data_IF_787704132891
#
_entry.id   IF_787704132891
#
_cell.length_a   1.000
_cell.length_b   1.000
_cell.length_c   1.000
_cell.angle_alpha   90.00
_cell.angle_beta   90.00
_cell.angle_gamma   90.00
#
_symmetry.space_group_name_H-M   'P 1'
#
loop_
_entity.id
_entity.type
_entity.pdbx_description
1 polymer ?
#
# COMPACT_ATOMS: atom_id res chain seq x y z
N UNK A 1 -6.50 33.53 16.52
CA UNK A 1 -7.22 33.80 15.35
C UNK A 1 -8.34 33.16 14.44
N UNK A 2 -9.55 33.54 15.08
CA UNK A 2 -10.87 32.96 14.61
C UNK A 2 -10.77 32.64 13.20
N UNK A 3 -11.07 31.16 12.61
CA UNK A 3 -10.96 30.58 11.55
C UNK A 3 -12.07 31.07 11.10
N UNK A 4 -11.83 32.01 9.63
CA UNK A 4 -12.86 32.74 8.80
C UNK A 4 -13.97 31.01 8.36
N UNK A 5 -14.79 30.93 8.61
CA UNK A 5 -15.86 29.99 7.91
C UNK A 5 -15.95 30.27 6.12
N UNK A 6 -14.63 30.17 5.79
CA UNK A 6 -14.54 30.35 3.95
C UNK A 6 -15.81 28.79 4.02
N UNK A 7 -16.39 29.02 3.06
CA UNK A 7 -17.09 27.59 2.07
C UNK A 7 -16.07 26.88 1.68
N UNK A 8 -16.89 25.37 1.64
CA UNK A 8 -15.83 24.36 1.38
C UNK A 8 -15.58 24.89 -0.21
N UNK A 9 -14.44 24.33 -0.79
CA UNK A 9 -14.01 25.42 -2.08
C UNK A 9 -14.77 24.22 -2.58
N UNK A 10 -15.21 24.36 -3.79
CA UNK A 10 -16.26 24.04 -5.06
C UNK A 10 -14.91 23.70 -6.37
N UNK A 11 -15.33 22.43 -6.68
CA UNK A 11 -14.77 21.93 -8.06
C UNK A 11 -15.68 21.07 -8.93
N UNK A 12 -15.80 21.59 -9.97
CA UNK A 12 -16.20 20.89 -11.09
C UNK A 12 -15.29 20.46 -11.91
N UNK A 13 -15.17 19.01 -12.23
CA UNK A 13 -14.20 18.78 -13.61
C UNK A 13 -15.44 18.12 -14.58
N UNK A 14 -15.65 18.81 -15.91
CA UNK A 14 -16.34 18.61 -16.61
C UNK A 14 -15.81 17.97 -17.97
N UNK A 15 -17.33 17.20 -18.79
CA UNK A 15 -17.10 16.99 -19.44
C UNK A 15 -16.23 15.73 -20.02
N UNK A 16 -16.24 14.68 -19.02
CA UNK A 16 -14.90 13.81 -18.49
C UNK A 16 -15.20 12.30 -19.17
N UNK A 17 -14.75 11.84 -19.55
CA UNK A 17 -14.67 10.05 -19.91
C UNK A 17 -14.67 9.35 -18.40
N UNK A 18 -15.44 8.89 -17.94
CA UNK A 18 -15.12 8.62 -16.14
C UNK A 18 -15.29 6.91 -16.05
N UNK A 19 -14.28 6.41 -15.57
CA UNK A 19 -14.18 4.92 -14.80
C UNK A 19 -14.73 5.49 -13.36
N UNK A 20 -14.98 4.78 -12.83
CA UNK A 20 -15.51 4.82 -11.76
C UNK A 20 -15.21 4.27 -10.56
N UNK A 21 -14.02 3.08 -10.99
CA UNK A 21 -13.14 2.13 -9.86
C UNK A 21 -13.64 0.92 -9.83
N UNK A 22 -15.33 0.80 -10.55
CA UNK A 22 -15.54 -0.66 -10.19
C UNK A 22 -15.92 -1.42 -11.11
N UNK A 23 -16.65 -0.67 -12.29
CA UNK A 23 -17.04 -1.05 -13.78
C UNK A 23 -16.03 -0.84 -14.58
N UNK A 24 -16.27 -1.89 -15.20
CA UNK A 24 -15.12 -2.26 -16.81
C UNK A 24 -15.70 -1.03 -17.80
N UNK A 25 -17.01 -0.46 -17.82
CA UNK A 25 -17.33 0.08 -18.82
C UNK A 25 -17.72 1.28 -18.15
N UNK A 26 -16.66 2.63 -18.93
CA UNK A 26 -16.45 4.01 -18.72
C UNK A 26 -17.95 4.95 -19.57
N UNK A 27 -18.30 5.79 -18.63
CA UNK A 27 -19.29 6.58 -18.92
C UNK A 27 -18.87 7.98 -19.66
N UNK A 28 -19.31 8.32 -20.65
CA UNK A 28 -18.86 9.52 -21.38
C UNK A 28 -19.41 11.18 -21.33
N UNK A 29 -18.86 12.00 -21.02
CA UNK A 29 -19.56 13.50 -21.25
C UNK A 29 -20.25 13.76 -19.70
N UNK A 30 -19.66 12.84 -18.80
CA UNK A 30 -19.92 13.12 -17.11
C UNK A 30 -19.49 14.65 -16.30
N UNK A 31 -20.03 15.67 -15.76
CA UNK A 31 -19.94 16.17 -14.39
C UNK A 31 -19.41 16.16 -13.74
N UNK A 32 -18.27 15.98 -13.04
CA UNK A 32 -18.17 15.60 -11.49
C UNK A 32 -17.94 16.85 -10.55
N UNK A 33 -18.75 16.66 -9.63
CA UNK A 33 -18.75 17.94 -8.53
C UNK A 33 -18.03 17.78 -7.26
N UNK A 34 -17.76 18.71 -7.04
CA UNK A 34 -16.40 18.03 -5.99
C UNK A 34 -16.93 19.23 -4.83
N UNK A 35 -17.36 19.17 -3.45
CA UNK A 35 -17.28 20.34 -2.24
C UNK A 35 -16.63 19.66 -1.35
N UNK A 36 -15.34 20.72 -0.78
CA UNK A 36 -14.19 20.31 0.00
C UNK A 36 -13.19 19.08 -0.36
N UNK A 37 -13.53 18.10 0.30
CA UNK A 37 -12.43 17.01 0.28
C UNK A 37 -13.65 15.24 -0.58
N UNK A 38 -14.77 15.70 -0.70
CA UNK A 38 -15.87 15.00 -1.42
C UNK A 38 -16.27 14.97 -2.21
N UNK A 39 -16.54 14.25 -3.20
CA UNK A 39 -17.38 13.99 -4.76
C UNK A 39 -18.70 13.76 -4.01
N UNK A 40 -19.90 15.31 -4.31
CA UNK A 40 -21.11 15.22 -4.36
C UNK A 40 -22.39 14.84 -5.62
N UNK A 41 -21.52 14.59 -6.37
CA UNK A 41 -22.48 14.76 -7.82
C UNK A 41 -21.30 14.12 -8.60
N UNK A 42 -21.98 13.16 -9.70
CA UNK A 42 -21.70 12.53 -10.95
C UNK A 42 -22.43 12.62 -11.81
N UNK A 43 -22.89 13.43 -12.73
CA UNK A 43 -23.85 13.36 -13.54
C UNK A 43 -23.71 13.51 -15.51
N UNK A 44 -24.24 12.92 -16.10
CA UNK A 44 -24.42 12.72 -17.15
C UNK A 44 -24.80 14.39 -17.96
N UNK A 45 -25.60 14.98 -17.05
CA UNK A 45 -26.51 16.55 -17.80
C UNK A 45 -25.43 17.79 -16.53
N UNK A 46 -25.46 18.73 -17.53
CA UNK A 46 -24.41 19.49 -17.37
C UNK A 46 -25.06 20.08 -15.62
N UNK A 47 -23.81 20.24 -14.45
CA UNK A 47 -24.05 20.45 -13.30
C UNK A 47 -24.16 21.96 -13.16
N UNK A 48 -25.25 22.64 -12.84
CA UNK A 48 -25.07 24.22 -11.97
C UNK A 48 -23.83 24.54 -11.37
N UNK A 49 -23.36 25.74 -11.59
CA UNK A 49 -22.00 26.46 -11.39
C UNK A 49 -21.18 27.09 -12.10
N UNK A 50 -20.72 28.20 -12.06
CA UNK A 50 -19.62 28.59 -12.87
C UNK A 50 -18.68 29.25 -11.83
N UNK A 51 -17.68 29.89 -12.36
CA UNK A 51 -16.36 30.67 -11.82
C UNK A 51 -16.69 31.71 -11.15
N UNK A 52 -18.26 32.12 -11.81
CA UNK A 52 -18.30 33.15 -10.54
C UNK A 52 -19.19 33.72 -9.70
N UNK A 53 -19.24 31.94 -9.30
CA UNK A 53 -20.00 31.78 -7.74
C UNK A 53 -18.47 31.14 -7.79
N UNK A 54 -17.28 31.13 -7.66
CA UNK A 54 -16.03 30.79 -6.45
C UNK A 54 -15.61 29.32 -6.74
N UNK A 55 -16.20 28.70 -7.93
CA UNK A 55 -16.54 27.54 -8.34
C UNK A 55 -15.11 27.33 -9.28
N UNK A 56 -13.81 25.93 -9.04
CA UNK A 56 -12.97 26.16 -9.77
C UNK A 56 -13.52 25.25 -10.82
N UNK A 57 -13.50 25.41 -12.03
CA UNK A 57 -13.93 24.63 -13.49
C UNK A 57 -12.89 24.21 -14.28
N UNK A 58 -13.01 23.11 -14.70
CA UNK A 58 -11.75 22.20 -15.25
C UNK A 58 -12.66 21.55 -16.42
N UNK A 59 -11.84 21.93 -17.76
CA UNK A 59 -12.63 21.03 -18.66
C UNK A 59 -11.76 20.17 -19.39
N UNK A 60 -12.11 18.72 -18.67
CA UNK A 60 -11.53 17.66 -19.46
C UNK A 60 -11.35 17.01 -20.66
N UNK A 61 -12.23 17.49 -21.59
CA UNK A 61 -12.35 17.92 -23.04
C UNK A 61 -12.34 16.47 -23.35
N UNK A 62 -12.86 15.13 -22.93
CA UNK A 62 -13.62 14.09 -23.06
C UNK A 62 -12.49 12.78 -22.67
N UNK A 63 -11.17 13.74 -21.90
CA UNK A 63 -10.56 12.49 -21.18
C UNK A 63 -10.72 11.63 -20.24
N UNK A 64 -9.83 10.74 -19.88
CA UNK A 64 -10.48 10.15 -19.20
C UNK A 64 -10.04 10.50 -17.72
N UNK A 65 -10.84 10.14 -16.77
CA UNK A 65 -11.25 10.19 -15.50
C UNK A 65 -11.18 9.35 -14.17
N UNK A 66 -10.35 9.24 -13.51
CA UNK A 66 -10.39 7.63 -12.67
C UNK A 66 -10.40 8.39 -11.22
N UNK A 67 -10.39 7.49 -10.53
CA UNK A 67 -10.13 7.57 -9.11
C UNK A 67 -8.72 7.26 -9.02
N UNK A 68 -8.17 8.15 -7.88
CA UNK A 68 -6.91 7.77 -7.42
C UNK A 68 -6.37 6.91 -7.44
N UNK A 69 -4.74 6.01 -7.82
CA UNK A 69 -3.83 5.02 -7.54
C UNK A 69 -3.95 4.55 -6.39
N UNK A 70 -3.85 3.07 -5.74
CA UNK A 70 -3.71 2.62 -3.98
C UNK A 70 -2.63 2.06 -4.60
N UNK A 71 -1.43 1.92 -3.35
CA UNK A 71 -0.73 0.96 -3.23
C UNK A 71 -0.50 -0.26 -1.99
N UNK A 72 -0.94 -1.36 -2.13
CA UNK A 72 -1.65 -1.92 -0.62
C UNK A 72 0.14 -2.78 0.00
N UNK A 73 0.89 -2.71 -0.67
CA UNK A 73 2.01 -3.26 0.02
C UNK A 73 3.17 -1.85 -0.38
N UNK A 74 3.32 -0.92 0.73
CA UNK A 74 4.67 0.21 0.37
C UNK A 74 5.57 0.02 1.64
N UNK A 75 6.86 0.41 2.09
CA UNK A 75 7.12 0.44 2.95
C UNK A 75 7.95 2.26 2.85
N UNK A 76 7.28 2.79 2.83
CA UNK A 76 7.59 4.55 3.03
C UNK A 76 8.98 4.67 3.02
N UNK A 77 8.96 4.66 4.56
CA UNK A 77 10.07 4.70 5.10
C UNK A 77 11.35 4.29 4.28
N UNK A 78 11.31 2.55 4.02
CA UNK A 78 12.36 2.08 3.43
C UNK A 78 12.48 2.53 2.17
N UNK A 79 11.27 2.75 1.50
CA UNK A 79 12.11 3.53 -0.17
C UNK A 79 12.29 4.43 -0.46
N UNK A 80 12.41 5.26 1.02
CA UNK A 80 12.54 6.70 0.84
C UNK A 80 14.34 6.59 1.20
N UNK A 81 14.90 5.84 1.58
CA UNK A 81 16.30 6.09 2.53
C UNK A 81 16.62 4.32 1.82
N UNK A 82 17.95 4.22 1.78
CA UNK A 82 18.94 3.36 1.57
C UNK A 82 19.39 2.51 2.72
N UNK A 83 19.86 1.31 2.67
CA UNK A 83 19.78 0.56 4.31
C UNK A 83 21.17 1.39 5.07
N UNK A 84 22.40 1.92 4.26
CA UNK A 84 23.65 2.37 4.54
C UNK A 84 22.49 4.02 6.01
N UNK A 85 21.85 4.38 5.24
CA UNK A 85 20.85 5.72 5.72
C UNK A 85 19.93 5.25 7.21
N UNK A 86 19.55 3.91 6.88
CA UNK A 86 18.83 3.25 7.99
C UNK A 86 19.98 3.24 9.19
N UNK A 87 21.37 2.76 8.89
CA UNK A 87 22.19 2.26 9.95
C UNK A 87 23.35 3.30 10.55
N UNK A 88 23.11 4.18 9.80
CA UNK A 88 23.87 5.37 10.10
C UNK A 88 23.48 6.34 10.10
N UNK A 89 22.15 7.04 9.27
CA UNK A 89 22.15 7.97 8.52
C UNK A 89 21.27 9.13 10.63
N UNK A 90 21.09 10.64 10.70
CA UNK A 90 20.41 10.72 11.56
C UNK A 90 19.00 10.30 10.66
N UNK A 91 18.50 10.40 12.62
CA UNK A 91 16.63 9.84 12.15
C UNK A 91 16.12 11.09 11.67
N UNK A 92 16.19 12.28 11.89
CA UNK A 92 15.80 13.70 11.29
C UNK A 92 15.94 13.61 10.04
N UNK A 93 16.96 13.14 9.29
CA UNK A 93 17.31 13.16 8.05
C UNK A 93 16.30 11.51 7.14
N UNK A 94 15.84 10.78 7.89
CA UNK A 94 14.98 9.39 7.53
C UNK A 94 13.86 9.98 7.36
N UNK A 95 13.16 10.55 8.11
CA UNK A 95 12.02 11.19 8.21
C UNK A 95 11.62 12.07 7.30
N UNK A 96 12.92 13.16 6.41
CA UNK A 96 12.91 14.02 5.85
C UNK A 96 12.92 14.04 4.53
N UNK A 97 13.75 12.59 3.98
CA UNK A 97 13.74 11.92 3.14
C UNK A 97 11.95 10.85 3.08
N UNK A 98 11.34 10.55 3.53
CA UNK A 98 10.31 9.64 3.78
C UNK A 98 8.96 10.84 3.22
N UNK A 99 9.42 12.25 4.14
CA UNK A 99 8.45 13.07 3.51
C UNK A 99 8.24 13.84 2.34
N UNK A 100 9.29 13.91 1.70
CA UNK A 100 9.81 13.88 -0.01
C UNK A 100 9.60 12.84 -0.47
N UNK A 101 9.59 11.19 -0.10
CA UNK A 101 8.97 10.39 -1.02
C UNK A 101 7.21 10.21 -0.85
N UNK A 102 6.45 10.22 0.26
CA UNK A 102 5.47 10.71 0.52
C UNK A 102 4.77 11.61 -0.96
N UNK A 103 5.64 12.90 -0.87
CA UNK A 103 5.08 13.93 -2.13
C UNK A 103 5.28 13.20 -3.37
N UNK A 104 5.89 12.48 -3.86
CA UNK A 104 6.64 12.01 -4.83
C UNK A 104 5.44 10.68 -4.82
N UNK A 105 5.41 10.32 -4.62
CA UNK A 105 4.15 8.76 -4.44
C UNK A 105 3.02 9.51 -4.86
N UNK A 106 2.44 10.44 -4.41
CA UNK A 106 1.13 11.50 -4.29
C UNK A 106 1.18 11.87 -5.97
N UNK A 107 2.60 12.39 -6.71
CA UNK A 107 2.58 13.24 -7.74
C UNK A 107 2.56 11.83 -8.91
N UNK A 108 2.51 10.60 -8.64
CA UNK A 108 2.97 9.12 -9.40
C UNK A 108 1.05 9.00 -9.48
N UNK A 109 0.29 9.41 -8.94
CA UNK A 109 -0.99 9.60 -8.82
C UNK A 109 -1.40 8.54 -7.49
N UNK A 110 -0.46 7.81 -6.47
CA UNK A 110 -0.99 6.64 -5.51
C UNK A 110 -1.35 7.83 -4.44
N UNK A 111 -2.99 8.29 -4.08
CA UNK A 111 -3.94 9.19 -3.28
C UNK A 111 -3.70 8.38 -2.05
N UNK A 112 -3.73 7.08 -1.94
CA UNK A 112 -3.83 6.40 -0.69
C UNK A 112 -2.44 5.02 -0.55
N UNK A 113 -1.88 4.65 0.39
CA UNK A 113 -1.17 3.28 0.37
C UNK A 113 -1.10 2.71 1.63
N UNK A 114 -1.04 1.28 1.60
CA UNK A 114 -0.69 0.65 2.95
C UNK A 114 0.49 0.34 3.46
N UNK A 115 0.99 1.14 4.36
CA UNK A 115 2.40 1.00 4.74
C UNK A 115 2.96 -0.01 5.69
N UNK A 116 3.67 -1.42 5.24
CA UNK A 116 3.76 -2.60 5.96
C UNK A 116 5.48 -2.34 6.51
N UNK A 117 5.72 -1.28 6.88
CA UNK A 117 6.87 -1.29 7.81
C UNK A 117 7.65 0.22 8.39
N UNK A 118 7.63 0.44 8.80
CA UNK A 118 8.35 1.55 9.48
C UNK A 118 7.44 2.65 10.12
N UNK A 119 8.24 3.68 11.33
CA UNK A 119 7.20 4.44 11.97
C UNK A 119 6.77 5.73 11.19
N UNK A 120 5.48 5.46 10.47
CA UNK A 120 5.20 6.15 8.95
C UNK A 120 4.26 7.06 9.93
N UNK A 121 3.42 7.08 10.96
CA UNK A 121 2.23 7.52 11.74
C UNK A 121 2.42 8.62 11.99
N UNK A 122 3.58 9.30 12.06
CA UNK A 122 4.00 11.17 12.57
C UNK A 122 3.71 11.35 11.17
N UNK A 123 4.50 11.02 9.98
CA UNK A 123 4.64 11.67 8.04
C UNK A 123 3.27 11.26 7.91
N UNK A 124 1.78 10.07 8.20
CA UNK A 124 0.57 10.77 8.23
C UNK A 124 -0.24 11.73 9.26
N UNK A 125 0.51 11.43 10.26
CA UNK A 125 -0.06 12.56 10.92
C UNK A 125 -0.07 14.36 10.46
N UNK A 126 0.83 14.40 9.24
CA UNK A 126 1.30 15.96 9.49
C UNK A 126 1.08 16.08 7.70
N UNK A 127 0.86 15.06 7.10
CA UNK A 127 -0.24 14.91 5.46
C UNK A 127 -1.36 14.92 6.05
N UNK A 128 -1.84 14.88 6.78
CA UNK A 128 -3.67 14.60 7.48
C UNK A 128 -3.94 15.94 7.71
N UNK A 129 -2.93 16.62 7.89
CA UNK A 129 -3.45 17.72 8.87
C UNK A 129 -2.92 19.32 7.76
N UNK A 130 -2.34 18.95 6.35
CA UNK A 130 -1.89 19.38 5.68
C UNK A 130 -0.78 20.23 6.21
N UNK A 131 0.12 19.78 6.70
CA UNK A 131 1.13 20.43 6.66
C UNK A 131 2.32 20.14 5.36
N UNK A 132 2.42 18.65 5.62
CA UNK A 132 2.81 18.32 4.04
C UNK A 132 1.98 18.16 3.25
N UNK A 133 2.07 17.43 1.99
CA UNK A 133 1.46 17.00 0.53
C UNK A 133 1.97 15.75 0.49
N UNK A 134 0.99 14.38 0.44
CA UNK A 134 1.04 12.79 0.29
C UNK A 134 0.05 12.36 0.54
N UNK A 135 -0.07 10.76 0.20
CA UNK A 135 -0.89 9.97 0.19
C UNK A 135 -1.81 10.02 1.79
N UNK A 136 -3.03 9.35 1.66
CA UNK A 136 -3.41 8.82 2.64
C UNK A 136 -2.54 7.90 3.57
N UNK A 137 -2.30 7.43 4.70
CA UNK A 137 -1.37 6.05 4.93
C UNK A 137 -1.83 5.36 5.78
N UNK A 138 -2.20 4.17 5.44
CA UNK A 138 -2.47 3.02 6.92
C UNK A 138 -1.27 2.09 7.18
N UNK A 139 -0.49 3.03 8.01
CA UNK A 139 0.77 2.26 8.95
C UNK A 139 0.38 1.30 9.31
N UNK A 140 1.25 0.35 9.16
CA UNK A 140 1.59 -0.92 9.97
C UNK A 140 2.66 -0.69 11.56
N UNK A 141 3.14 0.08 11.60
CA UNK A 141 4.47 0.60 12.34
C UNK A 141 5.46 -0.37 11.99
N UNK A 142 6.11 -0.78 13.09
CA UNK A 142 7.29 -1.30 12.94
C UNK A 142 6.90 -2.86 12.23
N UNK A 143 7.76 -3.79 11.49
CA UNK A 143 7.27 -5.09 11.21
C UNK A 143 8.10 -6.09 12.72
N UNK A 144 7.12 -6.67 12.85
CA UNK A 144 7.43 -7.14 13.84
C UNK A 144 7.60 -9.10 13.26
N UNK A 145 9.01 -9.24 13.68
CA UNK A 145 9.69 -10.51 13.47
C UNK A 145 10.28 -11.10 14.88
N UNK A 146 10.64 -12.28 14.99
CA UNK A 146 11.22 -12.82 15.45
C UNK A 146 12.79 -12.90 15.46
N UNK A 147 13.56 -12.96 16.57
CA UNK A 147 14.95 -13.32 16.17
C UNK A 147 15.93 -14.37 15.13
N UNK A 148 16.65 -13.55 14.17
CA UNK A 148 16.99 -14.27 12.96
C UNK A 148 15.78 -14.55 12.09
N UNK A 149 14.61 -13.69 12.58
CA UNK A 149 13.79 -13.92 11.16
C UNK A 149 14.02 -12.58 10.01
N UNK A 150 12.96 -12.61 9.26
CA UNK A 150 12.91 -11.94 8.05
C UNK A 150 12.92 -10.40 8.18
N UNK A 151 12.53 -9.98 9.07
CA UNK A 151 12.59 -8.10 9.38
C UNK A 151 13.75 -8.38 10.87
N UNK A 152 14.35 -9.09 10.73
CA UNK A 152 15.92 -8.71 12.25
C UNK A 152 16.55 -8.75 11.03
N UNK A 153 16.86 -7.38 11.54
CA UNK A 153 18.21 -6.56 10.76
C UNK A 153 19.37 -6.35 11.81
N UNK A 154 19.50 -6.84 12.86
CA UNK A 154 20.58 -7.20 13.73
C UNK A 154 21.79 -7.64 13.17
N UNK A 155 22.92 -7.17 13.54
CA UNK A 155 24.35 -7.90 12.86
C UNK A 155 24.82 -9.05 13.77
N UNK A 156 25.12 -9.78 12.73
CA UNK A 156 25.45 -11.41 13.20
C UNK A 156 25.66 -11.67 14.37
N UNK A 157 26.28 -10.77 15.19
CA UNK A 157 26.91 -11.29 16.70
C UNK A 157 26.09 -10.26 17.87
N UNK A 158 25.51 -9.22 17.23
CA UNK A 158 24.80 -8.72 18.17
C UNK A 158 24.08 -9.58 19.11
N UNK A 159 23.86 -9.18 20.53
CA UNK A 159 23.39 -10.13 21.62
C UNK A 159 21.80 -9.93 21.22
N UNK A 160 20.81 -11.12 21.14
CA UNK A 160 19.65 -10.12 21.54
C UNK A 160 19.34 -9.73 22.77
N UNK A 161 17.84 -9.11 22.52
CA UNK A 161 17.44 -8.51 23.76
C UNK A 161 17.20 -9.03 25.05
N UNK A 162 16.46 -10.41 24.75
CA UNK A 162 16.81 -11.80 25.87
C UNK A 162 17.59 -11.88 26.84
N UNK A 163 19.01 -11.70 25.76
CA UNK A 163 20.20 -12.18 26.90
C UNK A 163 20.83 -10.61 27.08
N UNK A 164 20.44 -9.93 27.27
CA UNK A 164 20.56 -8.44 27.79
C UNK A 164 21.38 -7.80 26.47
N UNK A 165 20.98 -7.92 25.23
CA UNK A 165 21.82 -6.66 24.30
C UNK A 165 20.85 -5.49 23.88
N UNK A 166 21.28 -4.76 23.60
CA UNK A 166 20.93 -3.76 23.09
C UNK A 166 19.72 -3.88 21.86
N UNK A 167 18.74 -3.11 21.74
CA UNK A 167 18.18 -3.09 20.62
C UNK A 167 18.94 -2.96 19.41
N UNK A 168 18.94 -3.42 18.13
CA UNK A 168 18.81 -3.26 16.66
C UNK A 168 18.87 -1.34 16.76
N UNK A 169 19.87 -0.55 15.55
CA UNK A 169 19.19 0.23 15.40
C UNK A 169 17.98 0.24 14.40
N UNK A 170 17.46 -0.68 13.83
CA UNK A 170 16.12 -0.57 12.90
C UNK A 170 14.94 -0.43 14.08
N UNK A 171 15.10 -0.92 15.54
CA UNK A 171 14.65 -1.35 16.39
C UNK A 171 14.52 -0.03 16.83
N UNK A 172 15.47 0.98 17.11
CA UNK A 172 15.25 2.24 17.62
C UNK A 172 14.81 3.32 17.30
N UNK A 173 14.83 3.36 15.76
CA UNK A 173 14.03 4.15 14.76
C UNK A 173 12.41 3.22 14.09
N UNK A 174 12.30 2.50 15.05
CA UNK A 174 10.73 1.63 15.01
C UNK A 174 10.67 1.16 13.58
N UNK A 175 11.74 0.88 12.84
CA UNK A 175 11.33 0.24 11.01
C UNK A 175 10.67 -0.87 11.90
N UNK A 176 11.54 -1.38 12.64
CA UNK A 176 11.69 -3.32 12.85
C UNK A 176 11.28 -3.33 14.77
N UNK A 177 10.50 -4.98 14.49
CA UNK A 177 10.96 -4.81 16.30
C UNK A 177 10.42 -6.55 16.30
N UNK A 178 11.98 -6.61 17.00
CA UNK A 178 12.52 -8.07 17.57
C UNK A 178 11.53 -8.83 18.62
N UNK A 179 10.95 -10.25 19.21
CA UNK A 179 9.94 -10.19 19.73
C UNK A 179 9.67 -11.69 19.82
N UNK A 180 10.39 -12.60 21.11
CA UNK A 180 10.28 -13.94 21.01
C UNK A 180 9.72 -14.15 21.59
N UNK A 181 8.48 -15.29 21.62
CA UNK A 181 7.37 -15.78 22.64
C UNK A 181 6.40 -15.29 22.71
N UNK A 182 5.48 -15.59 23.03
CA UNK A 182 3.74 -15.18 23.44
C UNK A 182 3.86 -13.57 24.04
N UNK A 183 4.79 -13.82 25.42
CA UNK A 183 4.03 -12.15 26.25
C UNK A 183 4.87 -10.85 25.58
N UNK A 184 5.89 -11.04 24.22
CA UNK A 184 6.72 -10.21 23.73
C UNK A 184 5.85 -9.48 22.32
N UNK A 185 5.77 -10.87 21.60
CA UNK A 185 4.75 -10.50 20.93
C UNK A 185 3.53 -9.74 20.82
N UNK A 186 2.86 -10.62 22.01
CA UNK A 186 1.41 -9.37 22.42
C UNK A 186 2.18 -8.05 22.97
N UNK A 187 3.04 -7.65 23.71
CA UNK A 187 3.63 -6.39 23.71
C UNK A 187 4.04 -5.62 22.48
N UNK A 188 4.69 -6.28 21.42
CA UNK A 188 5.14 -5.70 20.33
C UNK A 188 3.71 -5.20 19.78
N UNK A 189 2.66 -5.84 19.46
CA UNK A 189 1.76 -5.56 18.91
C UNK A 189 0.85 -4.74 19.47
N UNK A 190 0.97 -4.28 20.78
CA UNK A 190 0.22 -3.54 21.23
C UNK A 190 1.06 -2.00 21.62
N UNK A 191 2.17 -2.13 21.54
CA UNK A 191 3.06 -1.08 20.84
C UNK A 191 2.85 -0.54 19.58
N UNK A 192 2.49 -0.93 18.52
CA UNK A 192 2.22 -0.68 16.98
C UNK A 192 0.91 -0.49 17.02
N UNK A 193 -0.24 -0.58 18.06
CA UNK A 193 -0.88 -0.43 17.88
C UNK A 193 -1.32 1.33 18.83
N UNK A 194 -0.35 1.31 19.72
CA UNK A 194 -0.20 2.61 20.76
C UNK A 194 0.00 3.50 20.02
N UNK A 195 1.13 3.27 18.72
CA UNK A 195 1.76 4.06 18.12
C UNK A 195 0.99 4.31 16.65
N UNK A 196 -0.10 4.19 16.52
CA UNK A 196 -1.54 4.65 15.77
C UNK A 196 -1.26 3.36 14.36
N UNK A 197 -0.70 2.64 14.50
CA UNK A 197 -0.85 1.27 13.22
C UNK A 197 -2.34 1.09 12.75
N UNK A 198 -2.61 0.84 11.97
CA UNK A 198 -3.85 0.18 11.21
C UNK A 198 -4.11 -0.91 10.92
N UNK A 199 -3.04 -1.89 10.78
CA UNK A 199 -3.18 -2.99 10.45
C UNK A 199 -1.97 -3.80 11.23
N UNK A 200 -1.58 -4.69 11.46
CA UNK A 200 -0.28 -5.57 12.25
C UNK A 200 0.17 -6.29 11.06
N UNK A 201 1.71 -5.75 10.74
CA UNK A 201 2.32 -6.47 10.12
C UNK A 201 3.34 -7.93 10.88
N UNK A 202 3.27 -8.73 10.48
CA UNK A 202 4.40 -9.81 10.94
C UNK A 202 4.94 -10.78 9.58
N UNK A 203 6.14 -11.08 10.02
CA UNK A 203 7.11 -11.92 9.29
C UNK A 203 7.28 -13.67 9.69
N UNK A 204 6.60 -14.64 9.02
CA UNK A 204 6.74 -15.63 8.88
C UNK A 204 7.34 -16.57 8.17
N UNK A 205 7.50 -16.07 7.03
CA UNK A 205 8.50 -16.73 6.44
C UNK A 205 10.19 -16.39 6.32
N UNK A 206 11.36 -16.68 5.62
CA UNK A 206 12.46 -16.17 4.69
C UNK A 206 12.49 -15.65 3.61
N UNK A 207 13.05 -14.70 3.28
CA UNK A 207 12.74 -13.54 2.26
C UNK A 207 14.04 -13.40 1.35
N UNK A 208 14.12 -12.92 0.70
CA UNK A 208 15.38 -12.17 -0.20
C UNK A 208 16.59 -11.35 0.43
N UNK A 209 15.59 -9.75 1.00
CA UNK A 209 15.74 -9.01 1.50
C UNK A 209 16.85 -9.12 2.92
N UNK A 210 16.89 -10.27 3.12
CA UNK A 210 17.49 -10.60 4.57
C UNK A 210 18.52 -11.57 4.38
N UNK A 211 19.38 -11.86 5.57
CA UNK A 211 20.44 -12.61 5.58
C UNK A 211 20.70 -14.07 6.03
N UNK A 212 19.72 -13.93 7.28
CA UNK A 212 19.35 -15.20 8.13
C UNK A 212 18.51 -16.32 7.75
N UNK A 213 17.91 -15.84 6.74
CA UNK A 213 16.42 -16.62 6.65
C UNK A 213 16.48 -17.56 5.57
N UNK A 214 16.56 -18.74 5.13
CA UNK A 214 16.19 -19.23 3.75
C UNK A 214 14.96 -19.06 3.79
N UNK A 215 14.58 -19.11 2.35
CA UNK A 215 12.89 -18.93 1.70
C UNK A 215 12.08 -19.95 2.42
N UNK A 216 12.36 -21.47 2.72
CA UNK A 216 11.72 -22.49 3.26
C UNK A 216 11.56 -22.45 4.65
N UNK A 217 12.01 -21.08 5.31
CA UNK A 217 11.68 -21.12 7.49
C UNK A 217 10.33 -21.14 7.38
N UNK A 218 10.18 -21.64 9.04
CA UNK A 218 8.85 -20.95 9.10
C UNK A 218 9.44 -20.04 10.42
N UNK A 219 8.66 -19.25 10.27
CA UNK A 219 9.04 -18.39 11.83
C UNK A 219 7.79 -17.71 12.44
N UNK A 220 8.12 -17.62 13.99
CA UNK A 220 6.94 -17.79 14.25
C UNK A 220 6.39 -19.50 14.73
N UNK A 221 6.08 -19.67 16.10
CA UNK A 221 4.92 -20.74 16.71
C UNK A 221 3.87 -20.46 15.98
N UNK A 222 2.57 -21.25 15.67
CA UNK A 222 1.31 -21.29 15.88
C UNK A 222 1.21 -20.13 17.16
N UNK A 223 1.24 -20.56 18.58
CA UNK A 223 1.21 -19.81 19.35
C UNK A 223 0.87 -18.38 19.45
N UNK A 224 2.09 -18.24 18.72
CA UNK A 224 3.15 -16.47 18.82
C UNK A 224 2.05 -15.65 17.48
N UNK A 225 1.99 -16.69 16.72
CA UNK A 225 0.61 -15.84 15.49
C UNK A 225 -0.71 -15.73 16.12
N UNK A 226 -1.02 -16.72 16.90
CA UNK A 226 -2.85 -16.67 17.44
C UNK A 226 -2.40 -16.04 18.48
N UNK A 227 -1.68 -15.48 19.26
CA UNK A 227 -1.72 -13.92 20.16
C UNK A 227 -1.53 -12.70 19.68
N UNK A 228 -0.85 -12.42 18.25
CA UNK A 228 -0.60 -11.35 17.61
C UNK A 228 -2.43 -11.60 16.93
N UNK A 229 -2.57 -12.17 15.91
CA UNK A 229 -3.84 -12.51 15.78
C UNK A 229 -5.10 -12.02 16.80
N UNK A 230 -5.15 -12.26 17.84
CA UNK A 230 -6.12 -12.25 19.12
C UNK A 230 -5.88 -10.66 19.42
N UNK A 231 -4.47 -9.77 19.60
CA UNK A 231 -4.43 -8.86 19.99
C UNK A 231 -4.71 -7.61 19.27
N UNK A 232 -4.80 -7.91 17.81
CA UNK A 232 -5.23 -7.45 16.48
C UNK A 232 -6.25 -6.77 16.82
N UNK A 233 -7.35 -8.27 16.67
CA UNK A 233 -8.80 -8.27 16.79
C UNK A 233 -9.02 -7.62 18.05
N UNK A 234 -8.45 -7.66 19.36
CA UNK A 234 -9.49 -6.80 20.62
C UNK A 234 -9.21 -5.48 20.21
N UNK A 235 -8.51 -5.46 19.01
CA UNK A 235 -8.36 -3.66 18.45
C UNK A 235 -8.95 -3.41 18.19
N UNK A 236 -9.91 -4.55 16.92
CA UNK A 236 -10.78 -4.23 15.64
C UNK A 236 -9.99 -3.81 14.63
N UNK A 237 -8.62 -4.63 14.50
CA UNK A 237 -7.91 -4.69 13.10
C UNK A 237 -7.54 -5.95 12.88
N UNK A 238 -6.54 -6.06 12.01
CA UNK A 238 -6.14 -7.54 11.08
C UNK A 238 -4.39 -7.48 11.74
N UNK A 239 -4.01 -9.31 11.10
CA UNK A 239 -2.76 -8.99 10.84
C UNK A 239 -2.57 -9.45 9.23
N UNK A 240 -1.10 -9.01 9.09
CA UNK A 240 -0.64 -8.91 7.50
C UNK A 240 0.17 -10.10 7.73
N UNK A 241 0.72 -10.81 6.66
CA UNK A 241 1.95 -11.23 6.77
C UNK A 241 2.67 -11.56 5.61
N UNK A 242 3.90 -11.69 5.91
CA UNK A 242 5.21 -11.90 4.91
C UNK A 242 5.37 -13.61 4.71
N UNK A 243 4.89 -14.01 3.92
CA UNK A 243 5.18 -15.39 4.09
C UNK A 243 5.21 -15.77 2.29
N UNK A 244 6.13 -16.69 1.72
CA UNK A 244 5.93 -17.27 0.53
C UNK A 244 5.96 -18.60 -0.15
N UNK A 245 5.84 -19.48 0.92
CA UNK A 245 5.55 -20.46 1.23
C UNK A 245 4.44 -21.60 1.54
N UNK A 246 3.80 -22.79 1.12
CA UNK A 246 2.77 -23.32 1.30
C UNK A 246 2.51 -23.76 2.88
N UNK A 247 3.52 -24.25 3.68
CA UNK A 247 3.55 -24.39 4.95
C UNK A 247 3.10 -23.36 5.61
N UNK A 248 4.32 -22.17 5.31
CA UNK A 248 3.87 -20.91 6.06
C UNK A 248 2.54 -19.92 6.18
N UNK A 249 1.79 -20.23 4.71
CA UNK A 249 0.63 -19.87 4.34
C UNK A 249 0.13 -20.53 5.12
N UNK A 250 -0.38 -22.00 5.42
CA UNK A 250 -1.55 -22.69 5.93
C UNK A 250 -1.06 -22.34 7.23
N UNK A 251 -0.07 -22.07 7.75
CA UNK A 251 -0.07 -22.08 9.61
C UNK A 251 -0.35 -20.32 10.02
N UNK A 252 -0.36 -19.51 9.02
CA UNK A 252 -1.25 -18.18 9.03
C UNK A 252 -2.51 -18.20 9.42
N UNK A 253 -2.89 -19.01 8.14
CA UNK A 253 -4.21 -18.81 7.83
C UNK A 253 -4.86 -19.97 8.89
N UNK A 254 -4.59 -21.05 9.57
CA UNK A 254 -5.26 -21.59 10.99
C UNK A 254 -4.57 -20.68 11.97
N UNK A 255 -4.23 -19.95 11.99
CA UNK A 255 -3.96 -19.35 13.60
C UNK A 255 -4.80 -17.49 13.00
N UNK A 256 -5.07 -17.54 11.98
CA UNK A 256 -6.52 -16.27 11.52
C UNK A 256 -6.07 -15.01 10.81
N UNK A 257 -4.76 -15.26 10.31
CA UNK A 257 -4.15 -14.15 9.52
C UNK A 257 -5.08 -14.23 8.26
N UNK A 258 -5.29 -13.01 8.06
CA UNK A 258 -6.53 -12.39 7.18
C UNK A 258 -6.03 -11.69 5.43
N UNK A 259 -4.93 -11.67 5.70
CA UNK A 259 -3.98 -10.92 4.75
C UNK A 259 -2.49 -11.68 4.51
N UNK A 260 -2.65 -12.57 3.08
CA UNK A 260 -1.44 -13.22 3.11
C UNK A 260 -0.62 -12.01 2.08
N UNK A 261 0.59 -11.61 2.62
CA UNK A 261 1.42 -11.10 1.19
C UNK A 261 2.54 -11.89 0.64
N UNK A 262 2.85 -10.98 -0.36
CA UNK A 262 3.31 -12.00 -2.01
C UNK A 262 2.84 -13.35 -1.61
N UNK A 263 3.24 -14.59 -1.25
CA UNK A 263 2.41 -15.99 -1.36
C UNK A 263 3.17 -16.92 -2.81
N UNK A 264 4.47 -16.66 -3.45
CA UNK A 264 5.20 -16.00 -4.69
C UNK A 264 5.47 -18.17 -4.86
N UNK A 265 5.91 -18.76 -3.79
CA UNK A 265 5.97 -20.32 -3.73
C UNK A 265 5.51 -20.82 -3.22
N UNK A 266 3.73 -20.57 -3.32
CA UNK A 266 2.56 -21.14 -3.09
C UNK A 266 2.41 -22.30 -4.22
N UNK A 267 1.51 -23.38 -3.79
CA UNK A 267 1.14 -24.49 -4.57
C UNK A 267 -0.31 -24.12 -4.93
N UNK A 268 -0.73 -24.22 -6.31
CA UNK A 268 -2.63 -24.49 -6.44
C UNK A 268 -3.56 -25.02 -5.47
N UNK A 269 -2.84 -25.69 -4.30
CA UNK A 269 -3.87 -25.89 -3.31
C UNK A 269 -3.56 -25.13 -2.05
N UNK A 270 -2.73 -24.52 -1.82
CA UNK A 270 -2.50 -23.39 -1.16
C UNK A 270 -3.23 -22.14 -1.35
N UNK A 271 -3.20 -22.10 -2.67
CA UNK A 271 -4.41 -20.79 -3.19
C UNK A 271 -5.69 -21.06 -2.89
N UNK A 272 -5.99 -22.58 -3.18
CA UNK A 272 -7.32 -22.67 -2.94
C UNK A 272 -7.97 -22.80 -1.94
N UNK A 273 -6.96 -22.74 -0.48
CA UNK A 273 -7.14 -22.96 0.66
C UNK A 273 -6.82 -21.36 0.92
N UNK A 274 -6.42 -20.26 0.65
CA UNK A 274 -6.67 -18.84 0.94
C UNK A 274 -8.26 -18.63 0.33
N UNK A 275 -8.66 -18.51 -0.64
CA UNK A 275 -9.63 -18.71 -1.40
C UNK A 275 -10.89 -18.93 -0.27
N UNK A 276 -10.61 -20.65 0.13
CA UNK A 276 -11.39 -21.31 0.94
C UNK A 276 -11.68 -20.45 2.30
N UNK A 277 -10.61 -19.74 3.02
CA UNK A 277 -10.48 -18.97 4.27
C UNK A 277 -11.40 -17.46 4.10
N UNK A 278 -11.18 -16.97 2.72
CA UNK A 278 -11.44 -16.26 2.56
C UNK A 278 -10.63 -14.50 2.57
N UNK A 279 -9.29 -15.14 2.84
CA UNK A 279 -8.64 -14.43 3.43
C UNK A 279 -7.59 -13.53 1.68
N UNK A 280 -7.35 -12.30 1.78
CA UNK A 280 -6.84 -11.55 0.67
C UNK A 280 -5.66 -12.31 0.38
N UNK A 281 -4.51 -11.92 -0.84
CA UNK A 281 -3.63 -12.36 -1.34
C UNK A 281 -3.05 -11.01 -1.99
N UNK A 282 -2.06 -9.93 -0.94
CA UNK A 282 -1.58 -9.41 -1.41
C UNK A 282 -0.03 -9.60 -2.04
N UNK A 283 -0.28 -9.28 -3.36
CA UNK A 283 0.97 -9.76 -4.01
C UNK A 283 1.45 -8.74 -5.16
N UNK A 284 3.00 -8.72 -5.69
CA UNK A 284 3.62 -7.94 -6.71
C UNK A 284 3.85 -8.90 -7.77
N UNK A 285 4.09 -7.79 -8.71
CA UNK A 285 4.20 -9.04 -10.01
C UNK A 285 5.98 -8.37 -10.30
N UNK A 286 6.64 -9.13 -9.48
CA UNK A 286 7.99 -9.33 -9.35
C UNK A 286 8.49 -9.45 -10.66
N UNK A 287 9.29 -8.77 -11.05
CA UNK A 287 10.35 -9.75 -12.37
C UNK A 287 11.51 -9.50 -11.79
N UNK A 288 12.75 -9.96 -11.82
CA UNK A 288 14.38 -10.31 -11.37
C UNK A 288 14.92 -8.85 -11.19
N UNK A 289 14.84 -8.15 -12.01
CA UNK A 289 15.21 -6.38 -12.48
C UNK A 289 14.88 -5.52 -11.30
N UNK A 290 13.34 -5.42 -10.83
CA UNK A 290 12.99 -4.83 -9.73
C UNK A 290 13.95 -4.46 -8.39
N UNK A 291 14.64 -5.76 -8.03
CA UNK A 291 15.27 -5.47 -7.13
C UNK A 291 16.75 -6.18 -7.38
N UNK A 292 17.68 -5.00 -7.16
CA UNK A 292 18.79 -5.54 -6.88
C UNK A 292 19.76 -5.56 -5.87
N UNK A 293 20.67 -7.21 -5.66
CA UNK A 293 20.90 -7.91 -4.50
C UNK A 293 22.32 -8.40 -5.30
N UNK A 294 23.71 -7.32 -5.07
CA UNK A 294 24.51 -7.83 -4.70
C UNK A 294 25.62 -8.96 -4.50
N UNK A 295 24.48 -9.89 -3.31
CA UNK A 295 24.92 -11.20 -2.62
C UNK A 295 24.29 -11.97 -3.26
N UNK A 296 25.14 -13.18 -3.99
CA UNK A 296 24.51 -14.11 -5.28
C UNK A 296 23.73 -14.84 -4.28
N UNK A 297 23.60 -15.13 -2.84
CA UNK A 297 22.50 -15.54 -2.09
C UNK A 297 21.05 -15.46 -2.02
N UNK A 298 21.36 -13.85 -1.79
CA UNK A 298 20.07 -13.50 -2.47
C UNK A 298 19.45 -12.53 -3.68
N UNK A 299 20.43 -12.55 -4.17
CA UNK A 299 20.22 -13.08 -5.75
C UNK A 299 19.53 -14.57 -6.47
N UNK A 300 19.56 -15.18 -5.82
CA UNK A 300 19.46 -16.46 -6.13
C UNK A 300 18.06 -16.54 -5.51
N UNK A 301 17.37 -16.24 -4.43
CA UNK A 301 16.30 -16.30 -3.45
C UNK A 301 15.33 -15.15 -4.41
N UNK A 302 15.99 -14.50 -5.40
CA UNK A 302 15.18 -13.20 -5.70
C UNK A 302 14.67 -13.81 -6.86
N UNK A 303 15.61 -14.54 -7.56
CA UNK A 303 15.43 -15.56 -9.00
C UNK A 303 14.25 -16.63 -8.26
N UNK A 304 14.21 -17.04 -7.46
CA UNK A 304 13.12 -18.44 -6.75
C UNK A 304 11.66 -17.70 -6.74
N UNK A 305 11.69 -16.29 -5.91
CA UNK A 305 10.43 -15.98 -6.05
C UNK A 305 9.87 -15.26 -7.50
N UNK A 306 10.64 -14.69 -8.23
CA UNK A 306 9.92 -13.56 -9.40
C UNK A 306 9.58 -15.22 -10.51
N UNK A 307 10.33 -16.50 -10.16
CA UNK A 307 10.06 -17.37 -11.07
C UNK A 307 8.61 -18.10 -10.76
N UNK A 308 8.07 -17.87 -9.24
CA UNK A 308 6.53 -18.58 -8.70
C UNK A 308 5.46 -17.16 -9.14
N UNK A 309 5.67 -15.64 -9.69
CA UNK A 309 4.80 -14.78 -10.26
C UNK A 309 3.76 -15.63 -10.70
N UNK A 310 4.00 -16.09 -12.21
CA UNK A 310 2.69 -16.36 -13.21
C UNK A 310 2.17 -17.13 -13.02
N UNK A 311 2.40 -18.42 -12.40
CA UNK A 311 1.66 -19.29 -11.50
C UNK A 311 0.56 -18.97 -10.52
N UNK A 312 1.01 -18.31 -9.84
CA UNK A 312 0.74 -17.98 -8.67
C UNK A 312 -0.54 -16.45 -8.73
N UNK A 313 -0.60 -15.29 -9.38
CA UNK A 313 -1.69 -14.79 -10.18
C UNK A 313 -2.51 -15.92 -11.22
N UNK A 314 -1.81 -16.45 -11.85
CA UNK A 314 -2.49 -17.19 -12.62
C UNK A 314 -3.52 -18.32 -11.61
N UNK A 315 -3.35 -18.95 -10.35
CA UNK A 315 -4.16 -19.96 -9.45
C UNK A 315 -5.13 -19.01 -8.28
N UNK A 316 -4.75 -17.53 -8.44
CA UNK A 316 -5.49 -16.90 -7.95
C UNK A 316 -6.46 -16.19 -8.09
N UNK A 317 -6.48 -16.00 -9.63
CA UNK A 317 -7.91 -15.98 -10.30
C UNK A 317 -8.61 -17.16 -10.95
N UNK A 318 -8.11 -18.34 -11.00
CA UNK A 318 -9.35 -19.43 -11.23
C UNK A 318 -9.83 -19.55 -9.97
N UNK A 319 -9.03 -20.11 -8.77
CA UNK A 319 -9.66 -19.45 -7.46
C UNK A 319 -10.55 -18.95 -7.03
N UNK A 320 -10.56 -17.30 -8.09
CA UNK A 320 -11.41 -16.24 -6.90
C UNK A 320 -11.11 -15.83 -5.97
N UNK A 321 -9.27 -15.64 -5.65
CA UNK A 321 -8.66 -15.37 -4.35
C UNK A 321 -9.41 -13.67 -4.34
N UNK A 322 -9.54 -13.11 -3.86
CA UNK A 322 -9.31 -11.71 -2.90
C UNK A 322 -7.75 -11.23 -3.53
N UNK A 323 -7.49 -10.71 -4.54
CA UNK A 323 -5.62 -10.04 -4.72
C UNK A 323 -6.08 -8.72 -4.72
N UNK A 324 -4.99 -8.06 -4.02
CA UNK A 324 -4.52 -6.49 -3.82
C UNK A 324 -3.34 -6.75 -4.26
N UNK A 325 -2.62 -5.50 -5.07
CA UNK A 325 -1.60 -5.14 -5.49
C UNK A 325 -0.65 -4.03 -4.63
N UNK A 326 0.50 -4.76 -4.30
CA UNK A 326 1.24 -3.48 -3.96
C UNK A 326 2.78 -3.49 -4.83
N UNK A 327 3.91 -2.30 -3.98
CA UNK A 327 5.06 -2.62 -5.33
C UNK A 327 6.01 -3.57 -4.46
N UNK A 328 6.28 -3.20 -2.84
CA UNK A 328 7.14 -3.56 -1.91
C UNK A 328 8.56 -3.29 -1.83
N UNK A 329 9.04 -1.99 -2.54
CA UNK A 329 9.98 -1.09 -2.80
C UNK A 329 10.50 -1.11 -1.84
N UNK A 330 11.95 -1.61 -1.57
CA UNK A 330 12.77 -1.40 0.10
C UNK A 330 14.41 -0.98 -0.10
N UNK A 331 14.41 -0.53 0.78
CA UNK A 331 16.21 -0.07 0.59
C UNK A 331 17.02 0.19 -0.17
N UNK A 332 15.96 0.87 -1.29
CA UNK A 332 16.79 1.09 -3.03
C UNK A 332 15.71 2.60 -3.67
N UNK A 333 16.05 3.93 -2.79
CA UNK A 333 15.46 5.05 -3.41
C UNK A 333 15.70 5.21 -4.49
N UNK A 334 16.77 4.62 -5.77
CA UNK A 334 16.54 4.89 -6.75
C UNK A 334 15.89 4.22 -7.22
N UNK A 335 15.17 2.88 -7.05
CA UNK A 335 14.41 2.22 -7.85
C UNK A 335 12.44 2.52 -7.48
N UNK A 336 12.38 3.74 -6.66
CA UNK A 336 11.04 4.34 -6.66
C UNK A 336 10.06 4.57 -7.12
N UNK A 337 10.76 4.77 -8.63
CA UNK A 337 9.89 5.79 -9.49
C UNK A 337 9.36 3.96 -10.24
N UNK A 338 9.82 3.28 -9.97
CA UNK A 338 9.46 1.98 -10.33
C UNK A 338 7.96 1.62 -10.27
N UNK A 339 7.68 2.34 -9.24
CA UNK A 339 6.17 1.67 -9.02
C UNK A 339 5.18 1.89 -10.13
N UNK A 340 5.09 3.01 -10.59
CA UNK A 340 4.38 2.67 -11.55
C UNK A 340 3.99 1.88 -12.65
N UNK A 341 5.97 1.71 -13.15
CA UNK A 341 6.01 0.58 -13.86
C UNK A 341 5.53 -0.83 -13.58
N UNK A 342 5.63 -0.96 -12.23
CA UNK A 342 4.42 -2.22 -11.50
C UNK A 342 3.71 -2.48 -11.74
N UNK A 343 2.88 -1.46 -11.29
CA UNK A 343 1.69 -1.19 -11.75
C UNK A 343 0.92 -1.42 -12.92
N UNK A 344 1.14 -1.11 -13.91
CA UNK A 344 1.44 -1.10 -15.32
C UNK A 344 1.37 -2.63 -15.78
N UNK A 345 2.31 -3.46 -15.01
CA UNK A 345 2.63 -4.66 -15.32
C UNK A 345 1.42 -5.68 -14.85
N UNK A 346 0.73 -5.05 -13.98
CA UNK A 346 -0.72 -5.87 -13.65
C UNK A 346 -1.52 -6.55 -14.86
N UNK A 347 -1.53 -5.49 -16.18
CA UNK A 347 -1.18 -5.97 -17.53
C UNK A 347 -1.28 -7.12 -18.03
N UNK A 348 -0.05 -7.77 -17.94
CA UNK A 348 0.07 -9.11 -17.86
C UNK A 348 -0.60 -10.20 -17.72
N UNK A 349 -1.27 -9.56 -16.35
CA UNK A 349 -1.58 -10.98 -15.56
C UNK A 349 -3.63 -10.97 -15.56
N UNK A 350 -4.10 -9.28 -15.76
CA UNK A 350 -5.16 -9.05 -15.67
C UNK A 350 -5.44 -8.43 -16.99
N UNK A 351 -6.93 -8.22 -17.56
CA UNK A 351 -7.10 -6.81 -18.44
C UNK A 351 -7.11 -6.04 -17.57
N UNK A 352 -6.77 -5.08 -18.90
CA UNK A 352 -6.31 -3.74 -18.51
C UNK A 352 -7.24 -3.02 -16.90
N UNK A 353 -8.92 -3.30 -17.50
CA UNK A 353 -10.08 -2.82 -16.61
C UNK A 353 -9.81 -3.65 -15.23
N UNK A 354 -9.61 -4.58 -15.26
CA UNK A 354 -9.19 -5.27 -13.97
C UNK A 354 -8.09 -4.86 -12.79
N UNK A 355 -7.01 -4.70 -13.93
CA UNK A 355 -6.18 -3.58 -13.30
C UNK A 355 -6.24 -3.00 -13.00
N UNK A 356 -6.67 -1.89 -13.46
CA UNK A 356 -7.32 -0.40 -12.74
C UNK A 356 -8.39 -0.35 -11.45
N UNK A 357 -9.48 -1.87 -11.20
CA UNK A 357 -9.88 -2.11 -10.74
C UNK A 357 -9.46 -2.12 -9.11
N UNK A 358 -8.68 -3.33 -9.76
CA UNK A 358 -7.24 -3.39 -8.29
C UNK A 358 -6.74 -2.78 -7.94
N UNK A 359 -6.30 -1.39 -8.63
CA UNK A 359 -5.08 -0.51 -8.08
C UNK A 359 -6.49 0.23 -7.52
N UNK A 360 -7.74 0.53 -7.84
CA UNK A 360 -8.58 1.51 -6.90
C UNK A 360 -8.83 0.96 -6.04
N UNK A 361 -10.50 0.62 -6.48
CA UNK A 361 -11.19 0.03 -5.52
C UNK A 361 -10.91 -0.89 -4.62
N UNK A 362 -10.47 -2.11 -5.14
CA UNK A 362 -9.89 -3.59 -4.71
C UNK A 362 -8.88 -3.39 -3.70
N UNK A 363 -7.84 -2.60 -3.82
CA UNK A 363 -7.08 -1.97 -2.72
C UNK A 363 -7.80 -1.72 -1.62
N UNK A 364 -8.67 -0.50 -1.93
CA UNK A 364 -9.59 0.06 -1.17
C UNK A 364 -10.21 -0.73 0.01
N UNK A 365 -10.94 -1.65 -0.43
CA UNK A 365 -12.21 -3.15 -0.18
C UNK A 365 -10.61 -3.89 1.12
N UNK A 366 -9.51 -4.07 0.36
CA UNK A 366 -8.57 -4.41 2.10
C UNK A 366 -8.15 -3.67 2.56
N UNK A 367 -8.08 -2.18 2.31
CA UNK A 367 -7.79 -1.40 3.64
C UNK A 367 -9.03 -1.40 4.46
N UNK A 368 -9.90 -1.70 4.11
CA UNK A 368 -11.23 -1.48 5.12
C UNK A 368 -11.29 -2.71 6.25
N UNK A 369 -10.31 -3.65 5.92
CA UNK A 369 -9.87 -4.54 7.12
C UNK A 369 -9.33 -4.18 8.42
N UNK A 370 -8.92 -2.91 7.83
CA UNK A 370 -8.19 -2.05 9.06
C UNK A 370 -9.74 -1.96 9.92
N UNK A 371 -10.64 -1.83 9.93
CA UNK A 371 -12.22 -1.62 10.67
C UNK A 371 -12.32 -0.20 11.53
N UNK A 372 -12.33 -0.73 13.14
CA UNK A 372 -12.09 0.64 13.91
C UNK A 372 -10.50 1.32 13.81
N UNK A 373 -10.05 1.09 13.33
CA UNK A 373 -8.29 1.51 13.10
C UNK A 373 -8.16 1.97 11.57
N UNK A 374 -9.84 2.53 10.77
CA UNK A 374 -9.14 2.71 9.70
C UNK A 374 -9.96 4.49 10.50
N UNK A 375 -8.86 5.21 9.59
CA UNK A 375 -9.17 6.39 10.17
C UNK A 375 -10.21 7.44 8.85
N UNK A 376 -9.48 6.81 8.01
CA UNK A 376 -10.53 7.13 6.38
C UNK A 376 -11.90 6.67 6.71
N UNK A 377 -12.69 5.92 7.16
CA UNK A 377 -14.12 5.57 6.91
C UNK A 377 -14.79 6.54 6.98
N UNK A 378 -14.89 7.54 7.06
CA UNK A 378 -15.53 8.51 6.39
C UNK A 378 -16.33 8.96 5.11
N UNK A 379 -15.38 8.11 4.42
CA UNK A 379 -16.41 7.94 3.06
C UNK A 379 -15.50 7.31 2.05
N UNK A 380 -16.00 6.59 1.10
CA UNK A 380 -15.42 5.60 0.20
C UNK A 380 -13.86 5.98 -0.48
N UNK A 381 -13.17 4.98 -0.85
CA UNK A 381 -12.14 5.38 -1.05
C UNK A 381 -11.77 4.73 -2.56
N UNK A 382 -11.00 5.03 -3.31
CA UNK A 382 -10.66 4.30 -4.78
C UNK A 382 -11.82 4.52 -5.82
N UNK A 383 -13.03 4.89 -5.80
CA UNK A 383 -14.44 5.17 -6.74
C UNK A 383 -14.69 6.59 -7.30
N UNK A 384 -15.24 6.60 -8.19
CA UNK A 384 -16.16 7.84 -8.06
C UNK A 384 -17.26 7.88 -7.87
N UNK A 385 -17.95 8.20 -6.89
CA UNK A 385 -19.38 8.43 -6.57
C UNK A 385 -19.75 9.26 -6.00
N UNK A 386 -20.91 9.31 -5.92
CA UNK A 386 -21.17 10.60 -4.63
C UNK A 386 -21.15 9.98 -3.19
N UNK A 387 -20.68 11.33 -2.68
CA UNK A 387 -20.22 10.52 -0.77
C UNK A 387 -18.78 10.02 -0.68
N UNK A 388 -18.12 9.91 -2.03
CA UNK A 388 -16.62 9.29 -2.47
C UNK A 388 -15.32 10.07 -1.73
N UNK A 389 -14.28 9.83 -1.16
CA UNK A 389 -13.31 11.02 -0.93
C UNK A 389 -13.00 11.33 -2.27
N UNK A 390 -12.85 12.34 -2.99
CA UNK A 390 -12.38 13.27 -3.95
C UNK A 390 -10.80 13.53 -4.10
N UNK A 391 -10.69 12.03 -4.46
CA UNK A 391 -9.11 11.51 -5.12
C UNK A 391 -9.31 11.12 -6.43
N UNK A 392 -8.96 11.75 -7.24
CA UNK A 392 -8.60 11.51 -8.79
C UNK A 392 -7.51 11.91 -9.27
N UNK A 393 -7.57 10.95 -10.87
CA UNK A 393 -6.70 11.44 -11.75
C UNK A 393 -7.46 11.83 -13.17
N UNK A 394 -7.00 12.84 -13.98
CA UNK A 394 -7.20 12.75 -15.31
C UNK A 394 -6.15 12.52 -16.63
N UNK A 395 -6.44 12.21 -16.99
CA UNK A 395 -5.24 10.87 -18.02
C UNK A 395 -5.21 10.89 -19.55
N UNK A 396 -4.41 11.92 -19.83
CA UNK A 396 -4.29 12.01 -21.48
C UNK A 396 -3.72 10.43 -22.13
N UNK A 397 -5.20 10.56 -23.03
CA UNK A 397 -5.03 8.48 -23.36
C UNK A 397 -6.41 7.73 -22.28
N UNK A 398 -6.57 7.23 -22.74
CA UNK A 398 -7.26 5.56 -22.33
C UNK A 398 -6.59 4.66 -21.53
N UNK A 399 -6.73 4.51 -20.22
CA UNK A 399 -5.89 3.82 -19.78
C UNK A 399 -6.46 2.23 -19.72
N UNK A 400 -7.63 2.23 -20.05
CA UNK A 400 -8.03 1.15 -20.37
C UNK A 400 -8.09 -0.35 -21.59
N UNK A 401 -7.81 1.25 -22.77
CA UNK A 401 -7.06 0.79 -24.09
C UNK A 401 -5.67 0.53 -23.89
N UNK A 402 -4.77 0.95 -22.43
CA UNK A 402 -3.43 1.35 -22.79
C UNK A 402 -2.90 1.17 -21.38
N UNK A 403 -2.51 0.38 -20.89
CA UNK A 403 -2.44 0.47 -19.43
C UNK A 403 -1.35 0.89 -19.11
N UNK A 404 -0.42 1.03 -20.09
CA UNK A 404 0.97 1.79 -20.05
C UNK A 404 1.17 3.28 -19.91
N UNK A 405 -0.18 3.86 -20.17
CA UNK A 405 0.03 5.08 -19.63
C UNK A 405 -0.31 5.49 -18.60
N UNK A 406 -0.14 4.45 -17.48
CA UNK A 406 -0.20 5.12 -15.75
C UNK A 406 1.69 4.61 -15.36
N UNK A 407 2.44 4.15 -16.35
CA UNK A 407 3.58 3.91 -16.01
C UNK A 407 4.32 5.09 -16.29
N UNK A 408 4.22 6.34 -16.86
CA UNK A 408 4.12 7.89 -16.97
C UNK A 408 3.53 8.76 -16.30
N UNK A 409 3.70 8.66 -15.27
CA UNK A 409 2.41 10.02 -14.52
C UNK A 409 3.07 11.43 -14.90
N UNK A 410 4.06 11.44 -15.62
CA UNK A 410 4.82 12.84 -15.40
C UNK A 410 4.14 13.04 -16.57
N UNK A 411 3.77 12.77 -17.78
CA UNK A 411 3.70 13.00 -19.21
C UNK A 411 2.29 12.70 -19.38
N UNK A 412 1.43 11.46 -18.62
CA UNK A 412 0.12 11.42 -18.81
C UNK A 412 -1.07 11.77 -17.92
N UNK A 413 -0.29 12.11 -16.54
CA UNK A 413 -1.44 12.49 -15.57
C UNK A 413 -1.76 14.02 -16.11
N UNK A 414 -2.54 14.64 -16.91
CA UNK A 414 -2.94 16.09 -16.60
C UNK A 414 -3.53 16.44 -15.11
N UNK A 415 -3.96 15.95 -14.52
CA UNK A 415 -4.35 16.95 -13.19
C UNK A 415 -4.40 15.14 -11.93
N UNK A 416 -4.27 15.81 -11.07
CA UNK A 416 -4.22 15.13 -9.98
C UNK A 416 -4.69 16.05 -8.85
N UNK A 417 -6.03 15.14 -8.64
CA UNK A 417 -6.72 15.70 -7.11
C UNK A 417 -6.47 14.89 -5.92
N UNK A 418 -6.19 15.04 -4.66
CA UNK A 418 -6.16 14.37 -3.93
C UNK A 418 -6.91 15.16 -2.35
N UNK A 419 -8.45 14.64 -2.17
CA UNK A 419 -9.02 15.17 -0.86
C UNK A 419 -9.44 16.68 -1.39
N UNK A 420 -9.81 16.96 -2.75
CA UNK A 420 -10.67 17.49 -3.36
C UNK A 420 -9.36 18.88 -3.64
N UNK A 421 -8.37 18.84 -3.47
CA UNK A 421 -6.92 20.02 -3.11
C UNK A 421 -6.31 19.30 -4.56
N UNK A 422 -5.93 20.11 -5.19
CA UNK A 422 -5.03 20.12 -6.81
C UNK A 422 -3.91 19.85 -6.30
N UNK A 423 -3.36 18.45 -6.74
CA UNK A 423 -1.84 18.53 -6.41
C UNK A 423 -0.98 18.88 -7.60
N UNK A 424 -1.39 18.50 -8.92
CA UNK A 424 -1.23 18.87 -10.27
C UNK A 424 -2.24 19.17 -11.26
N UNK A 425 -1.62 19.98 -11.76
CA UNK A 425 -2.79 20.61 -12.77
C UNK A 425 -1.94 20.99 -14.57
N UNK A 426 -2.45 20.53 -15.41
CA UNK A 426 -1.72 20.90 -16.59
C UNK A 426 -2.87 20.42 -17.80
N UNK A 427 -4.03 20.34 -17.44
CA UNK A 427 -5.25 20.16 -18.01
C UNK A 427 -5.91 21.12 -18.42
#
# INVERSE_FOLDING_TARGET
MTPGTNAPQRMIIRNARVFDGVNAKTQDNVDVLIEGSHVVGVSSAPVAGDASDGVIEIDARGRFLMPGLSDAHVHLMGNANSMMEFLQGPTGALYGNTIAEAKRMLLRGFTTVRDMGGDTAPVKSLIDRGVFEGPRIFPSQAMISQTSGHADFSFVYDVPEEFGGAPSRTEDIHFTRVADGVPRVLAAVREQLKMGASQIKLTLGGGAASMYDPLNTLQYTSDEVRAAVQAATDYGTYVATHVYTPAGIARALDAGVTSIEHGHLADEATIALIAEKGAWLSMQPFAEDDHHYPDPVRAAKNTEICNGTDEVYGWARQHGVKTAWGTDLLLEPQSAPRQSVMAARLGDFYSNAEALTMLTSGNAALFELAGERNTYRGAKLGVIAEGAWADLILVDGDPIADLSLIADPDTNFALIVKSGQIVKNEA
#
